data_IF_149071899079
#
_entry.id   IF_149071899079
#
_cell.length_a   1.000
_cell.length_b   1.000
_cell.length_c   1.000
_cell.angle_alpha   90.00
_cell.angle_beta   90.00
_cell.angle_gamma   90.00
#
_symmetry.space_group_name_H-M   'P 1'
#
loop_
_entity.id
_entity.type
_entity.pdbx_description
1 polymer ?
#
# COMPACT_ATOMS: atom_id res chain seq x y z
N UNK A 1 -19.70 -16.27 5.26
CA UNK A 1 -18.52 -15.33 5.06
C UNK A 1 -17.87 -15.66 6.25
N UNK A 2 -16.71 -16.19 6.37
CA UNK A 2 -16.23 -15.87 8.02
C UNK A 2 -15.32 -14.87 7.87
N UNK A 3 -15.01 -14.25 8.37
CA UNK A 3 -14.19 -13.09 8.62
C UNK A 3 -13.34 -12.89 9.93
N UNK A 4 -12.40 -12.48 9.96
CA UNK A 4 -11.44 -12.25 11.14
C UNK A 4 -10.87 -11.04 10.86
N UNK A 5 -10.61 -9.97 12.09
CA UNK A 5 -10.04 -8.69 12.24
C UNK A 5 -8.49 -9.60 12.63
N UNK A 6 -7.64 -8.40 12.56
CA UNK A 6 -6.24 -8.74 11.88
C UNK A 6 -5.45 -7.28 12.71
N UNK A 7 -4.64 -7.42 13.03
CA UNK A 7 -3.46 -6.27 13.48
C UNK A 7 -2.80 -5.89 12.52
N UNK A 8 -3.21 -4.74 11.83
CA UNK A 8 -2.81 -4.07 10.95
C UNK A 8 -1.80 -3.37 10.79
N UNK A 9 -0.89 -3.39 9.85
CA UNK A 9 0.37 -2.27 9.62
C UNK A 9 -0.02 -0.95 8.82
N UNK A 10 -0.34 -0.13 9.60
CA UNK A 10 -1.07 1.88 8.72
C UNK A 10 -0.08 2.96 9.59
N UNK A 11 -0.03 3.80 8.64
CA UNK A 11 0.59 5.43 9.44
C UNK A 11 -0.30 5.26 10.18
N UNK A 12 0.71 6.30 11.42
CA UNK A 12 0.01 7.40 12.31
C UNK A 12 -0.46 8.39 11.52
N UNK A 13 -2.35 8.86 12.37
CA UNK A 13 -2.79 9.57 11.89
C UNK A 13 -2.30 11.17 11.40
N UNK A 14 -1.49 11.50 11.67
CA UNK A 14 -0.91 13.09 11.38
C UNK A 14 0.23 12.34 10.36
N UNK A 15 1.13 11.44 9.53
CA UNK A 15 1.41 10.96 8.88
C UNK A 15 0.81 10.05 7.57
N UNK A 16 -0.23 9.85 7.66
CA UNK A 16 -1.11 9.36 6.79
C UNK A 16 -1.35 10.05 5.29
N UNK A 17 -1.04 11.43 5.04
CA UNK A 17 -0.86 12.08 4.10
C UNK A 17 0.69 12.22 3.30
N UNK A 18 1.30 11.95 4.34
CA UNK A 18 3.05 11.51 3.82
C UNK A 18 3.10 10.33 2.80
N UNK A 19 2.54 9.06 3.92
CA UNK A 19 2.70 7.76 3.51
C UNK A 19 1.83 7.92 1.99
N UNK A 20 0.70 8.34 1.73
CA UNK A 20 -0.08 7.57 1.05
C UNK A 20 0.71 8.15 -0.54
N UNK A 21 0.47 7.80 -1.51
CA UNK A 21 0.85 7.49 -2.83
C UNK A 21 0.01 6.72 -4.09
N UNK A 22 0.38 7.86 -5.17
CA UNK A 22 -0.51 7.18 -5.96
C UNK A 22 -0.37 5.21 -6.66
N UNK A 23 -1.30 4.46 -7.02
CA UNK A 23 -0.62 3.48 -7.34
C UNK A 23 0.55 3.27 -8.37
N UNK A 24 1.50 2.02 -7.80
CA UNK A 24 2.51 2.03 -9.21
C UNK A 24 2.72 1.71 -10.53
N UNK A 25 1.16 1.79 -10.72
CA UNK A 25 0.52 1.12 -12.29
C UNK A 25 0.35 2.72 -13.10
N UNK A 26 0.35 3.20 -12.03
CA UNK A 26 -0.04 5.00 -13.05
C UNK A 26 1.13 5.98 -12.56
N UNK A 27 2.20 5.34 -12.25
CA UNK A 27 3.60 6.04 -12.78
C UNK A 27 4.38 5.86 -12.73
N UNK A 28 5.59 6.38 -13.87
CA UNK A 28 6.51 5.66 -14.11
C UNK A 28 7.96 5.89 -13.30
N UNK A 29 8.64 5.43 -13.39
CA UNK A 29 10.13 5.14 -12.81
C UNK A 29 11.04 6.80 -12.54
N UNK A 30 10.57 7.76 -13.41
CA UNK A 30 11.09 9.06 -12.98
C UNK A 30 10.62 9.82 -12.35
N UNK A 31 8.85 9.87 -12.51
CA UNK A 31 8.00 10.69 -11.73
C UNK A 31 8.12 9.76 -10.00
N UNK A 32 8.11 8.24 -10.02
CA UNK A 32 8.71 7.74 -8.69
C UNK A 32 9.36 8.08 -7.98
N UNK A 33 10.73 8.41 -8.69
CA UNK A 33 11.50 8.92 -8.42
C UNK A 33 11.81 10.39 -7.65
N UNK A 34 11.02 11.26 -8.33
CA UNK A 34 10.51 12.57 -7.94
C UNK A 34 10.16 12.84 -6.34
N UNK A 35 8.33 12.02 -6.11
CA UNK A 35 8.12 11.84 -5.12
C UNK A 35 8.72 11.06 -4.51
N UNK A 36 9.45 10.12 -4.37
CA UNK A 36 10.57 9.60 -3.21
C UNK A 36 11.53 10.22 -2.80
N UNK A 37 12.05 11.37 -3.62
CA UNK A 37 12.41 12.51 -3.08
C UNK A 37 12.61 13.54 -2.26
N UNK A 38 11.21 14.17 -2.42
CA UNK A 38 10.14 15.15 -2.54
C UNK A 38 9.80 14.62 -1.06
N UNK A 39 9.05 13.49 -0.80
CA UNK A 39 9.01 13.05 0.89
C UNK A 39 9.53 11.58 0.66
N UNK A 40 10.51 11.47 1.37
CA UNK A 40 10.99 10.57 1.64
C UNK A 40 10.22 9.11 2.27
N UNK A 41 9.13 9.68 3.10
CA UNK A 41 8.04 8.63 4.10
C UNK A 41 6.60 8.09 3.24
N UNK A 42 7.20 8.75 2.00
CA UNK A 42 5.88 7.94 0.73
C UNK A 42 5.96 6.13 0.38
N UNK A 43 5.18 6.11 0.59
CA UNK A 43 5.23 4.26 0.13
C UNK A 43 5.08 4.62 -1.06
N UNK A 44 5.65 5.25 -1.90
CA UNK A 44 6.03 5.01 -3.41
C UNK A 44 6.83 4.21 -3.02
N UNK A 45 8.21 4.65 -2.32
CA UNK A 45 9.68 3.68 -2.03
C UNK A 45 9.56 2.33 -1.83
N UNK A 46 8.44 2.21 -0.94
CA UNK A 46 7.91 0.26 -1.54
C UNK A 46 7.36 0.13 -2.28
N UNK A 47 6.74 0.58 -3.37
CA UNK A 47 5.86 0.21 -4.48
C UNK A 47 7.21 0.18 -5.37
N UNK A 48 7.82 1.35 -5.49
CA UNK A 48 8.80 1.45 -6.87
C UNK A 48 9.89 1.37 -6.33
N UNK A 49 10.82 0.55 -5.78
CA UNK A 49 11.86 0.24 -5.51
C UNK A 49 13.19 0.44 -6.16
N UNK A 50 12.70 0.22 -7.84
CA UNK A 50 13.20 0.44 -8.99
C UNK A 50 13.95 2.04 -8.80
N UNK A 51 13.07 2.89 -8.45
CA UNK A 51 13.20 4.15 -7.90
C UNK A 51 14.32 4.82 -7.21
N UNK A 52 14.26 4.28 -5.89
CA UNK A 52 15.09 4.30 -4.97
C UNK A 52 16.35 4.27 -4.86
N UNK A 53 17.05 5.88 -4.64
CA UNK A 53 18.20 5.71 -4.67
C UNK A 53 19.34 5.07 -3.88
N UNK A 54 18.81 4.77 -2.66
CA UNK A 54 19.41 3.72 -1.81
C UNK A 54 19.11 2.58 -2.30
N UNK A 55 18.54 2.10 -3.56
CA UNK A 55 18.43 0.29 -3.72
C UNK A 55 19.81 0.34 -4.56
N UNK A 56 20.84 -0.39 -4.39
CA UNK A 56 21.87 -0.86 -4.69
C UNK A 56 21.65 -1.97 -6.17
N UNK A 57 22.49 -1.42 -7.22
CA UNK A 57 21.97 -2.16 -8.63
C UNK A 57 21.68 -3.64 -8.30
N UNK A 58 22.76 -4.56 -7.39
CA UNK A 58 23.10 -5.80 -7.58
C UNK A 58 21.88 -6.55 -6.98
N UNK A 59 21.21 -5.50 -5.76
CA UNK A 59 20.05 -5.50 -4.83
C UNK A 59 18.52 -6.32 -5.74
N UNK A 60 18.00 -7.81 -5.33
CA UNK A 60 16.54 -7.09 -6.27
C UNK A 60 15.71 -6.69 -5.74
N UNK A 61 14.95 -6.56 -6.09
CA UNK A 61 13.62 -5.10 -5.69
C UNK A 61 13.18 -5.69 -5.03
N UNK A 62 12.73 -7.02 -4.78
CA UNK A 62 12.31 -7.42 -3.15
C UNK A 62 12.78 -7.08 -1.68
N UNK A 63 13.98 -6.92 -2.13
CA UNK A 63 15.28 -6.66 -0.92
C UNK A 63 15.40 -5.21 -0.78
N UNK A 64 15.66 -4.58 -1.61
CA UNK A 64 14.75 -3.11 -1.23
C UNK A 64 13.66 -2.54 -1.12
N UNK A 65 12.26 -3.24 -1.87
CA UNK A 65 10.99 -3.16 -1.18
C UNK A 65 11.10 -3.28 0.53
N UNK A 66 11.49 -4.59 0.50
CA UNK A 66 11.68 -4.95 2.02
C UNK A 66 12.59 -3.87 2.79
N UNK A 67 13.23 -3.44 2.72
CA UNK A 67 14.15 -2.55 3.57
C UNK A 67 13.37 -1.19 3.68
N UNK A 68 12.87 -0.73 2.30
CA UNK A 68 12.37 0.71 2.64
C UNK A 68 11.34 0.24 3.15
N UNK A 69 10.49 -0.84 3.64
CA UNK A 69 9.33 -1.00 4.35
C UNK A 69 9.60 -1.26 5.65
N UNK A 70 10.60 -1.64 6.14
CA UNK A 70 11.40 -1.66 7.54
C UNK A 70 11.79 -0.36 8.47
N UNK A 71 12.47 0.01 7.36
CA UNK A 71 12.55 1.74 7.37
C UNK A 71 11.75 2.23 7.98
N UNK A 72 10.48 2.30 7.18
CA UNK A 72 8.92 3.25 7.71
C UNK A 72 8.27 2.38 9.25
N UNK A 73 9.25 1.13 9.26
CA UNK A 73 8.26 0.91 10.60
C UNK A 73 9.41 1.06 11.92
N UNK A 74 10.63 1.22 11.66
CA UNK A 74 11.73 1.76 12.46
C UNK A 74 11.74 3.02 12.88
N UNK A 75 11.18 4.01 11.71
CA UNK A 75 11.38 5.03 12.07
C UNK A 75 9.60 5.59 12.97
N UNK A 76 8.89 4.43 12.98
CA UNK A 76 7.27 4.29 13.76
C UNK A 76 6.71 5.62 12.65
N UNK A 77 7.40 5.78 11.12
CA UNK A 77 6.05 5.87 10.32
C UNK A 77 4.91 5.10 10.23
N UNK A 78 5.22 3.68 10.39
CA UNK A 78 4.10 3.12 10.17
C UNK A 78 4.20 2.15 11.17
N UNK A 79 2.95 2.07 12.05
CA UNK A 79 2.73 0.52 13.24
C UNK A 79 1.95 0.07 13.07
N UNK A 80 2.34 -1.39 13.36
CA UNK A 80 1.76 -2.33 13.89
C UNK A 80 0.58 -2.33 15.03
N UNK A 81 -0.83 -2.70 15.06
CA UNK A 81 -1.64 -2.48 16.16
C UNK A 81 -0.91 -4.01 16.78
N UNK A 82 -1.37 -3.61 18.03
CA UNK A 82 -0.97 -4.33 19.40
C UNK A 82 -2.27 -5.79 19.29
N UNK A 83 -3.37 -5.49 18.92
CA UNK A 83 -4.58 -6.38 19.32
C UNK A 83 -4.91 -6.09 17.46
N UNK A 84 -5.93 -6.94 17.26
CA UNK A 84 -6.67 -7.51 16.38
C UNK A 84 -7.64 -6.90 16.09
N UNK A 85 -8.16 -5.97 15.56
CA UNK A 85 -9.34 -4.79 15.40
C UNK A 85 -10.01 -5.62 13.88
N UNK A 86 -11.51 -4.78 13.25
CA UNK A 86 -11.76 -4.72 12.51
C UNK A 86 -11.84 -3.29 12.15
N UNK A 87 -11.34 -3.15 10.68
CA UNK A 87 -11.34 -1.34 10.67
C UNK A 87 -12.06 -1.11 9.14
N UNK A 88 -12.30 0.17 9.44
CA UNK A 88 -13.34 0.98 9.02
C UNK A 88 -12.33 1.94 7.61
N UNK A 89 -12.75 1.92 6.44
CA UNK A 89 -12.36 3.26 5.66
C UNK A 89 -13.39 3.70 4.72
N UNK A 90 -13.43 5.06 5.19
CA UNK A 90 -14.24 5.90 3.85
C UNK A 90 -13.18 6.42 2.75
N UNK A 91 -13.92 6.60 1.53
CA UNK A 91 -13.49 7.22 0.27
C UNK A 91 -14.43 8.42 0.29
N UNK A 92 -14.29 9.31 -0.57
CA UNK A 92 -14.78 10.84 -0.87
C UNK A 92 -14.11 10.71 -2.12
N UNK A 93 -15.47 10.91 -3.02
CA UNK A 93 -14.98 11.70 -4.37
C UNK A 93 -16.27 12.26 -4.43
N UNK A 94 -16.20 13.41 -5.20
CA UNK A 94 -17.26 14.44 -6.10
C UNK A 94 -18.55 14.67 -4.86
N UNK A 95 -18.29 14.51 -3.65
CA UNK A 95 -19.33 14.91 -2.30
C UNK A 95 -19.66 13.41 -2.33
N UNK A 96 -19.40 12.49 -2.85
CA UNK A 96 -20.05 11.10 -2.27
C UNK A 96 -19.21 10.42 -1.36
N UNK A 97 -19.73 9.98 -0.18
CA UNK A 97 -19.01 8.85 0.82
C UNK A 97 -19.37 7.49 0.47
N UNK A 98 -18.28 6.60 0.23
CA UNK A 98 -18.40 5.15 0.36
C UNK A 98 -17.18 4.89 1.94
N UNK A 99 -18.07 3.99 2.78
CA UNK A 99 -17.21 3.13 3.74
C UNK A 99 -17.13 1.86 3.33
N UNK A 100 -15.88 1.88 3.38
CA UNK A 100 -15.35 0.22 3.41
C UNK A 100 -14.99 -0.54 4.69
N UNK A 101 -14.75 -1.95 4.87
CA UNK A 101 -14.44 -2.58 5.76
C UNK A 101 -12.73 -3.10 5.33
N UNK A 102 -11.91 -3.15 6.12
CA UNK A 102 -10.80 -4.03 5.69
C UNK A 102 -10.64 -5.17 6.99
N UNK A 103 -11.01 -6.31 6.24
CA UNK A 103 -11.05 -7.25 7.15
C UNK A 103 -10.21 -8.71 6.28
N UNK A 104 -9.36 -9.61 7.22
CA UNK A 104 -9.35 -10.86 6.82
C UNK A 104 -10.51 -11.57 5.99
N UNK A 105 -10.69 -12.48 5.49
CA UNK A 105 -11.38 -13.61 5.24
C UNK A 105 -10.61 -14.90 4.61
N UNK A 106 -11.25 -16.29 5.08
CA UNK A 106 -11.16 -17.30 4.46
C UNK A 106 -10.87 -17.42 3.33
N UNK A 107 -9.73 -17.98 2.51
CA UNK A 107 -9.40 -18.01 0.82
C UNK A 107 -10.72 -18.91 0.25
N UNK A 108 -11.33 -19.86 0.91
CA UNK A 108 -12.39 -20.41 0.52
C UNK A 108 -13.37 -19.73 0.13
N UNK A 109 -13.85 -18.40 1.00
CA UNK A 109 -14.77 -17.77 0.45
C UNK A 109 -14.41 -17.07 -0.69
N UNK A 110 -13.31 -16.97 -1.49
CA UNK A 110 -12.85 -16.63 -2.73
C UNK A 110 -13.48 -17.42 -3.62
N UNK A 111 -13.44 -18.92 -3.19
CA UNK A 111 -13.15 -20.24 -4.30
C UNK A 111 -15.07 -20.49 -4.39
N UNK A 112 -15.22 -19.99 -3.42
CA UNK A 112 -16.89 -19.86 -3.12
C UNK A 112 -17.36 -18.90 -4.21
N UNK A 113 -16.82 -17.89 -4.68
CA UNK A 113 -17.74 -16.95 -5.26
C UNK A 113 -18.53 -15.82 -4.42
N UNK A 114 -17.98 -16.04 -3.07
CA UNK A 114 -19.13 -15.32 -1.95
C UNK A 114 -18.40 -14.20 -1.73
N UNK A 115 -17.21 -13.77 -2.04
CA UNK A 115 -16.01 -12.54 -2.12
C UNK A 115 -16.23 -12.45 -4.09
N UNK A 116 -16.71 -11.27 -3.96
CA UNK A 116 -16.69 -10.80 -5.45
C UNK A 116 -15.69 -10.23 -5.90
N UNK A 117 -14.73 -10.47 -7.18
CA UNK A 117 -13.92 -9.72 -7.49
C UNK A 117 -14.23 -8.77 -7.94
N UNK A 118 -13.65 -7.49 -8.24
CA UNK A 118 -13.47 -6.40 -8.48
C UNK A 118 -11.76 -6.03 -9.23
N UNK A 119 -11.94 -6.57 -10.65
CA UNK A 119 -10.66 -6.55 -11.11
C UNK A 119 -11.16 -5.99 -12.83
N UNK A 120 -11.46 -4.96 -12.78
CA UNK A 120 -11.07 -3.79 -13.81
C UNK A 120 -9.86 -3.52 -13.69
N UNK A 121 -8.75 -4.57 -14.12
CA UNK A 121 -7.22 -3.75 -13.88
C UNK A 121 -7.13 -2.89 -15.47
N UNK A 122 -6.60 -1.92 -15.58
CA UNK A 122 -6.01 -1.93 -16.74
C UNK A 122 -5.35 -2.57 -17.79
N UNK A 123 -5.34 -3.27 -18.81
CA UNK A 123 -5.36 -4.22 -19.85
C UNK A 123 -3.33 -4.10 -19.95
N UNK A 124 -2.89 -2.98 -19.99
CA UNK A 124 -1.28 -2.76 -20.12
C UNK A 124 -0.80 -2.07 -19.12
N UNK A 125 -0.02 -2.12 -18.66
CA UNK A 125 0.95 -1.11 -17.37
C UNK A 125 1.59 0.14 -18.55
N UNK A 126 1.60 1.23 -17.59
CA UNK A 126 2.51 2.18 -18.69
C UNK A 126 3.78 1.73 -18.71
N UNK A 127 4.53 1.96 -19.95
CA UNK A 127 6.23 1.72 -20.21
C UNK A 127 6.68 2.78 -20.32
N UNK A 128 7.75 2.89 -19.58
CA UNK A 128 8.80 3.82 -19.27
C UNK A 128 9.48 4.71 -20.43
#
# INVERSE_FOLDING_TARGET
MRVRAFPAVRPLPDLAAAVSCAPYDVVNRQEARRIIEREPRSFMRVLRPDADPDCRPDASPHHCAARAFQRLLKERVLLRDDVRKYYLYRLEQEGRAQIGVAVTVHAEEYRLKRVRTHELVRDEPLHD
#
